data_IF_444531648435
#
_entry.id   IF_444531648435
#
_cell.length_a   1.000
_cell.length_b   1.000
_cell.length_c   1.000
_cell.angle_alpha   90.00
_cell.angle_beta   90.00
_cell.angle_gamma   90.00
#
_symmetry.space_group_name_H-M   'P 1'
#
loop_
_entity.id
_entity.type
_entity.pdbx_description
1 polymer ?
#
# COMPACT_ATOMS: atom_id res chain seq x y z
N UNK A 1 -14.20 2.43 -19.38
CA UNK A 1 -13.79 2.10 -18.09
C UNK A 1 -12.28 2.86 -17.39
N UNK A 2 -12.18 3.63 -16.67
CA UNK A 2 -10.94 4.07 -16.02
C UNK A 2 -10.00 3.07 -15.72
N UNK A 3 -8.75 3.29 -15.91
CA UNK A 3 -7.48 2.30 -15.61
C UNK A 3 -7.51 2.28 -14.24
N UNK A 4 -7.93 3.62 -13.24
CA UNK A 4 -7.78 3.85 -12.00
C UNK A 4 -6.51 4.93 -12.00
N UNK A 5 -5.54 4.80 -12.81
CA UNK A 5 -4.52 5.64 -13.07
C UNK A 5 -4.77 6.80 -13.04
N UNK A 6 -3.65 7.98 -12.66
CA UNK A 6 -4.43 9.52 -12.47
C UNK A 6 -2.75 9.67 -13.33
N UNK A 7 -2.41 10.49 -14.43
CA UNK A 7 -2.01 11.27 -14.79
C UNK A 7 -1.18 12.30 -14.14
N UNK A 8 -0.20 12.64 -13.97
CA UNK A 8 0.91 13.79 -12.75
C UNK A 8 0.27 15.19 -13.66
N UNK A 9 0.07 15.50 -14.52
CA UNK A 9 -0.44 16.96 -14.80
C UNK A 9 -2.22 16.48 -14.70
N UNK A 10 -3.08 15.47 -14.79
CA UNK A 10 -4.57 15.53 -14.25
C UNK A 10 -4.48 15.64 -12.68
N UNK A 11 -3.47 15.23 -12.19
CA UNK A 11 -3.16 15.27 -10.39
C UNK A 11 -3.53 16.88 -10.28
N UNK A 12 -2.39 17.38 -11.14
CA UNK A 12 -2.58 19.14 -10.59
C UNK A 12 -3.65 19.73 -11.12
N UNK A 13 -4.33 19.23 -12.15
CA UNK A 13 -5.52 20.09 -12.19
C UNK A 13 -6.75 19.57 -11.46
N UNK A 14 -6.73 18.11 -11.11
CA UNK A 14 -7.37 17.85 -10.14
C UNK A 14 -7.62 18.67 -8.79
N UNK A 15 -6.26 19.19 -8.01
CA UNK A 15 -5.76 20.28 -6.97
C UNK A 15 -5.97 21.41 -7.29
N UNK A 16 -5.97 21.72 -8.15
CA UNK A 16 -6.45 23.57 -8.96
C UNK A 16 -8.03 23.68 -8.30
N UNK A 17 -8.98 22.53 -8.87
CA UNK A 17 -10.02 22.20 -8.68
C UNK A 17 -10.84 21.84 -7.15
N UNK A 18 -9.74 21.83 -6.31
CA UNK A 18 -10.09 20.98 -5.09
C UNK A 18 -10.43 19.55 -4.63
N UNK A 19 -10.43 19.26 -5.83
CA UNK A 19 -10.46 17.82 -5.87
C UNK A 19 -9.67 16.61 -5.11
N UNK A 20 -8.85 17.10 -5.20
CA UNK A 20 -7.40 16.62 -4.38
C UNK A 20 -6.69 17.28 -3.66
N UNK A 21 -6.93 17.21 -2.56
CA UNK A 21 -5.73 18.16 -1.68
C UNK A 21 -4.69 17.37 -1.02
N UNK A 22 -4.59 15.77 -1.00
CA UNK A 22 -3.51 15.11 -0.64
C UNK A 22 -3.26 14.09 -1.51
N UNK A 23 -1.70 14.15 -1.25
CA UNK A 23 -0.94 12.91 -1.97
C UNK A 23 -0.10 11.70 -0.62
N UNK A 24 -0.62 10.58 -1.02
CA UNK A 24 -0.01 9.22 0.19
C UNK A 24 0.91 8.82 -1.02
N UNK A 25 2.27 9.04 -0.42
CA UNK A 25 3.80 8.79 -0.67
C UNK A 25 3.81 7.51 0.10
N UNK A 26 3.84 6.09 -0.73
CA UNK A 26 3.88 4.62 0.26
C UNK A 26 4.52 3.87 -0.70
N UNK A 27 5.66 2.78 0.47
CA UNK A 27 6.19 1.89 0.33
C UNK A 27 5.97 0.69 1.33
N UNK A 28 6.37 -0.48 0.61
CA UNK A 28 6.05 -1.86 1.53
C UNK A 28 7.15 -1.96 2.21
N UNK A 29 6.76 -2.30 4.03
CA UNK A 29 7.98 -2.52 4.91
C UNK A 29 7.96 -3.80 4.65
N UNK A 30 9.23 -4.93 5.18
CA UNK A 30 9.27 -5.84 5.10
C UNK A 30 8.10 -6.86 5.54
N UNK A 31 6.87 -6.20 6.19
CA UNK A 31 5.81 -7.20 6.93
C UNK A 31 4.62 -6.56 6.07
N UNK A 32 4.66 -5.96 4.54
CA UNK A 32 3.81 -5.68 3.74
C UNK A 32 3.02 -4.57 4.02
N UNK A 33 3.11 -3.95 4.82
CA UNK A 33 2.39 -2.68 5.72
C UNK A 33 2.74 -1.95 4.60
N UNK A 34 2.36 -0.74 4.10
CA UNK A 34 2.50 0.44 3.50
C UNK A 34 2.42 1.43 4.56
N UNK A 35 4.13 2.02 4.70
CA UNK A 35 4.70 2.99 4.91
C UNK A 35 5.00 4.36 4.17
N UNK A 36 5.03 5.26 5.05
CA UNK A 36 5.45 6.58 4.15
C UNK A 36 4.47 7.93 4.90
N UNK A 37 4.46 8.68 4.16
CA UNK A 37 3.53 9.79 4.95
C UNK A 37 2.60 10.60 3.11
N UNK A 38 1.91 11.28 4.31
CA UNK A 38 0.49 12.04 3.71
C UNK A 38 1.00 13.48 3.12
N UNK A 39 1.07 13.63 2.04
CA UNK A 39 1.27 15.39 1.57
C UNK A 39 0.50 16.16 1.21
N UNK A 40 0.37 17.67 1.32
CA UNK A 40 -0.64 18.51 0.57
C UNK A 40 0.14 18.13 -0.64
N UNK A 41 -1.06 18.93 -1.57
CA UNK A 41 -0.25 18.55 -3.06
C UNK A 41 0.85 19.78 -3.15
N UNK A 42 1.14 20.92 -2.48
CA UNK A 42 2.19 21.59 -2.95
C UNK A 42 3.27 21.42 -2.18
N UNK A 43 3.62 20.33 -1.08
CA UNK A 43 4.72 19.95 -0.48
C UNK A 43 5.04 18.84 -1.39
N UNK A 44 3.85 17.49 -2.02
CA UNK A 44 4.30 16.87 -3.04
C UNK A 44 5.15 17.57 -4.09
N UNK A 45 4.87 18.30 -4.68
CA UNK A 45 5.93 18.44 -6.24
C UNK A 45 7.05 18.91 -5.71
N UNK A 46 7.34 19.91 -4.39
CA UNK A 46 8.21 20.39 -3.85
C UNK A 46 9.19 19.65 -3.56
N UNK A 47 8.81 18.62 -2.75
CA UNK A 47 9.84 17.54 -1.96
C UNK A 47 9.63 15.98 -2.84
N UNK A 48 8.80 15.52 -3.40
CA UNK A 48 8.99 14.87 -4.45
C UNK A 48 9.28 14.55 -5.60
N UNK A 49 8.79 15.64 -5.66
CA UNK A 49 8.98 15.88 -7.70
C UNK A 49 10.53 16.81 -8.04
N UNK A 50 10.18 18.30 -7.49
CA UNK A 50 11.42 18.74 -7.77
C UNK A 50 12.74 18.64 -6.96
N UNK A 51 12.16 18.05 -5.54
CA UNK A 51 13.07 17.96 -4.40
C UNK A 51 13.87 16.74 -4.91
N UNK A 52 14.80 15.86 -3.60
CA UNK A 52 15.57 14.72 -3.72
C UNK A 52 14.34 13.19 -3.59
N UNK A 53 12.90 13.16 -3.02
CA UNK A 53 11.72 12.68 -2.06
C UNK A 53 11.66 12.87 -0.96
N UNK A 54 10.67 11.98 -0.35
CA UNK A 54 10.21 12.05 0.93
C UNK A 54 10.86 11.26 1.79
N UNK A 55 11.70 12.04 3.04
CA UNK A 55 12.18 11.42 3.77
C UNK A 55 11.66 10.70 4.89
N UNK A 56 11.48 9.41 5.36
CA UNK A 56 11.15 8.29 6.22
C UNK A 56 12.82 7.98 6.69
N UNK A 57 12.10 7.63 7.81
CA UNK A 57 13.04 6.55 8.44
C UNK A 57 12.98 5.24 8.41
N UNK A 58 14.62 4.85 8.74
CA UNK A 58 14.61 3.18 8.40
C UNK A 58 14.30 2.24 9.43
N UNK A 59 14.00 3.07 10.80
CA UNK A 59 13.06 2.44 11.75
C UNK A 59 12.01 1.69 11.46
N UNK A 60 11.21 1.83 9.81
CA UNK A 60 10.30 1.21 9.68
C UNK A 60 10.64 -0.12 8.69
N UNK A 61 11.46 -0.52 8.41
CA UNK A 61 12.31 -1.49 8.22
C UNK A 61 13.06 -2.67 9.46
N UNK A 62 12.97 -1.91 10.44
CA UNK A 62 13.64 -2.76 11.61
C UNK A 62 12.55 -2.57 12.98
N UNK A 63 11.58 -2.97 12.90
CA UNK A 63 10.38 -2.92 13.95
C UNK A 63 9.36 -4.39 13.61
N UNK A 64 8.90 -4.77 14.76
CA UNK A 64 7.42 -6.15 14.73
C UNK A 64 6.50 -5.71 14.21
N UNK A 65 5.15 -6.56 14.46
CA UNK A 65 3.96 -5.44 14.04
C UNK A 65 2.95 -4.48 14.80
N UNK A 66 3.79 -5.05 15.94
CA UNK A 66 3.45 -4.28 17.09
C UNK A 66 4.48 -2.65 17.40
N UNK A 67 5.57 -2.49 16.40
CA UNK A 67 6.08 -1.26 16.24
C UNK A 67 6.89 -1.25 17.23
N UNK A 68 7.65 -2.53 17.82
CA UNK A 68 8.88 -2.72 18.75
C UNK A 68 10.13 -2.80 17.89
N UNK A 69 11.24 -1.94 18.44
CA UNK A 69 12.10 -1.76 17.69
C UNK A 69 13.13 -3.23 17.24
N UNK A 70 13.58 -3.14 16.38
CA UNK A 70 14.67 -4.48 16.35
C UNK A 70 16.13 -4.39 16.33
N UNK A 71 17.25 -4.87 16.68
CA UNK A 71 18.77 -4.25 16.28
C UNK A 71 19.20 -5.14 14.88
N UNK A 72 18.66 -4.45 13.86
CA UNK A 72 19.40 -4.95 12.46
C UNK A 72 20.46 -4.19 12.29
N UNK A 73 21.00 -4.56 11.31
CA UNK A 73 22.12 -4.19 10.30
C UNK A 73 21.71 -2.79 9.40
N UNK A 74 20.48 -2.79 9.04
CA UNK A 74 19.83 -2.17 8.25
C UNK A 74 19.18 -0.72 8.88
N UNK A 75 19.29 -0.95 10.15
CA UNK A 75 18.25 0.37 11.55
C UNK A 75 18.53 -0.34 12.44
N UNK A 76 19.04 0.27 13.48
CA UNK A 76 19.69 0.58 14.83
C UNK A 76 19.17 1.77 15.67
N UNK A 77 19.56 1.42 17.28
CA UNK A 77 19.53 2.75 17.92
C UNK A 77 21.05 3.15 17.57
N UNK A 78 21.95 2.30 17.35
CA UNK A 78 23.60 2.44 17.47
C UNK A 78 23.90 3.71 16.16
N UNK A 79 23.19 3.19 14.79
CA UNK A 79 23.22 3.93 13.56
C UNK A 79 21.74 5.23 13.65
N UNK A 80 21.32 5.43 14.69
CA UNK A 80 20.20 6.58 14.45
C UNK A 80 19.00 6.69 14.29
N UNK A 81 18.81 5.68 13.41
CA UNK A 81 17.41 4.96 12.94
C UNK A 81 17.81 6.16 11.54
N UNK A 82 18.57 6.00 10.52
CA UNK A 82 18.92 6.72 9.89
C UNK A 82 18.30 6.80 8.76
N UNK A 83 17.99 8.13 8.01
CA UNK A 83 16.78 8.32 6.88
C UNK A 83 17.07 7.76 5.83
N UNK A 84 16.05 7.54 5.12
CA UNK A 84 15.83 7.48 3.69
C UNK A 84 15.14 8.17 2.45
N UNK A 85 15.08 7.86 1.04
CA UNK A 85 14.56 8.48 0.44
C UNK A 85 13.14 8.05 0.07
N UNK A 86 11.69 8.21 -0.08
CA UNK A 86 11.02 7.86 -0.64
C UNK A 86 10.84 8.75 -2.16
N UNK A 87 10.62 8.02 -3.43
CA UNK A 87 10.73 8.70 -4.62
C UNK A 87 9.34 7.90 -5.23
N UNK A 88 8.58 8.87 -5.90
CA UNK A 88 7.50 8.30 -6.60
C UNK A 88 7.45 7.92 -7.73
N UNK A 89 7.02 6.25 -7.65
CA UNK A 89 7.32 6.10 -9.39
C UNK A 89 5.46 6.21 -9.85
N UNK A 90 5.46 7.46 -10.76
CA UNK A 90 4.28 8.07 -11.03
C UNK A 90 3.64 7.53 -12.11
N UNK A 91 4.39 6.34 -12.92
CA UNK A 91 3.71 5.02 -13.46
C UNK A 91 2.38 4.48 -12.73
N UNK A 92 2.71 4.41 -11.21
CA UNK A 92 1.33 4.05 -10.23
C UNK A 92 0.70 5.21 -9.67
N UNK A 93 0.64 6.33 -10.09
CA UNK A 93 -0.40 7.60 -9.41
C UNK A 93 -1.46 7.11 -9.87
N UNK A 94 -2.52 7.08 -8.99
CA UNK A 94 -4.22 6.87 -8.97
C UNK A 94 -5.05 7.14 -7.94
N UNK A 95 -6.02 7.26 -8.13
CA UNK A 95 -6.74 8.55 -7.26
C UNK A 95 -7.28 7.01 -5.91
N UNK A 96 -7.51 7.29 -5.04
CA UNK A 96 -8.14 5.99 -3.68
C UNK A 96 -9.84 6.38 -3.43
N UNK A 97 -10.37 5.25 -4.34
CA UNK A 97 -12.21 4.74 -4.47
C UNK A 97 -12.62 5.25 -3.11
N UNK A 98 -12.22 5.40 -2.10
CA UNK A 98 -12.90 5.18 -1.03
C UNK A 98 -12.13 6.23 0.07
N UNK A 99 -10.80 6.74 -0.38
CA UNK A 99 -10.62 8.71 -0.18
C UNK A 99 -10.75 10.14 -1.34
N UNK A 100 -12.08 10.30 -1.37
CA UNK A 100 -12.01 11.02 -3.02
C UNK A 100 -11.15 12.07 -3.14
N UNK A 101 -10.55 12.89 -1.81
CA UNK A 101 -9.73 13.59 -2.01
C UNK A 101 -7.99 13.60 -1.93
N UNK A 102 -8.04 12.30 -2.24
CA UNK A 102 -6.34 11.54 -1.89
C UNK A 102 -6.19 10.77 -3.20
N UNK A 103 -5.14 10.84 -3.29
CA UNK A 103 -4.30 9.69 -4.35
C UNK A 103 -2.89 9.35 -3.79
N UNK A 104 -2.75 8.02 -4.42
CA UNK A 104 -2.01 7.12 -4.23
C UNK A 104 -0.67 7.56 -4.98
N UNK A 105 0.65 7.12 -4.99
CA UNK A 105 1.46 6.74 -5.36
C UNK A 105 2.60 5.86 -4.86
N UNK A 106 3.07 4.86 -5.22
CA UNK A 106 3.84 3.79 -4.99
C UNK A 106 5.37 4.52 -5.06
N UNK A 107 6.39 4.80 -3.71
CA UNK A 107 7.62 4.96 -4.20
C UNK A 107 8.56 4.10 -4.05
N UNK A 108 10.19 3.91 -4.39
CA UNK A 108 10.70 3.32 -4.37
C UNK A 108 11.89 4.38 -3.47
N UNK A 109 12.45 3.48 -2.82
CA UNK A 109 13.31 3.47 -1.45
C UNK A 109 14.99 3.55 -1.78
N UNK A 110 15.35 4.60 -1.69
CA UNK A 110 16.63 5.48 -1.35
C UNK A 110 17.26 5.71 -0.72
N UNK A 111 18.51 5.24 -0.74
CA UNK A 111 19.49 5.90 0.79
C UNK A 111 19.57 7.33 0.36
N UNK A 112 19.76 7.85 1.68
CA UNK A 112 19.89 9.39 1.77
C UNK A 112 20.55 10.09 0.78
N UNK A 113 21.92 9.83 0.58
CA UNK A 113 22.96 10.35 0.57
C UNK A 113 23.23 10.31 -1.10
N UNK A 114 22.31 9.35 -1.51
CA UNK A 114 23.03 8.24 -2.90
C UNK A 114 21.93 8.34 -3.89
N UNK A 115 21.89 8.05 -4.85
CA UNK A 115 21.06 7.30 -5.93
C UNK A 115 20.67 5.93 -5.95
N UNK A 116 21.65 5.47 -4.85
CA UNK A 116 21.14 4.03 -5.21
C UNK A 116 20.02 3.73 -3.78
N UNK A 117 18.87 2.26 -4.55
CA UNK A 117 18.58 1.86 -4.02
C UNK A 117 18.25 0.83 -2.75
N UNK A 118 17.79 1.28 -1.68
CA UNK A 118 17.82 1.06 -0.43
C UNK A 118 17.41 -0.67 -0.28
N UNK A 119 18.56 -1.25 -0.11
CA UNK A 119 18.82 -2.80 -0.27
C UNK A 119 17.96 -3.62 0.67
N UNK A 120 17.12 -3.23 1.54
CA UNK A 120 16.23 -4.09 2.74
C UNK A 120 14.92 -3.83 2.22
N UNK A 121 14.88 -2.86 0.93
CA UNK A 121 13.12 -2.53 0.55
C UNK A 121 12.80 -3.88 -0.25
N UNK A 122 11.29 -3.85 0.18
CA UNK A 122 11.22 -5.14 -0.90
C UNK A 122 10.60 -4.70 -1.84
N UNK A 123 10.56 -3.74 -2.74
CA UNK A 123 10.21 -3.31 -3.69
C UNK A 123 11.89 -3.09 -4.52
N UNK A 124 12.60 -2.97 -4.10
CA UNK A 124 14.13 -3.06 -4.34
C UNK A 124 14.50 -4.63 -4.77
N UNK A 125 14.36 -5.48 -3.68
CA UNK A 125 14.87 -6.89 -3.55
C UNK A 125 13.87 -7.32 -4.92
N UNK A 126 12.61 -7.38 -5.07
CA UNK A 126 11.70 -7.19 -6.20
C UNK A 126 12.43 -7.30 -7.30
N UNK A 127 12.46 -6.03 -8.02
CA UNK A 127 13.24 -5.49 -8.81
C UNK A 127 14.50 -6.01 -9.09
N UNK A 128 15.77 -6.73 -8.27
CA UNK A 128 16.59 -7.10 -8.76
C UNK A 128 15.82 -8.71 -9.40
N UNK A 129 15.29 -9.37 -8.18
CA UNK A 129 14.72 -10.85 -8.24
C UNK A 129 14.72 -10.56 -10.42
N UNK A 130 13.41 -9.65 -10.64
CA UNK A 130 12.87 -9.66 -11.76
C UNK A 130 14.16 -9.00 -13.09
N UNK A 131 15.21 -8.74 -12.88
CA UNK A 131 15.98 -8.00 -13.56
C UNK A 131 17.54 -9.31 -14.18
N UNK A 132 17.47 -10.43 -12.94
CA UNK A 132 18.11 -11.25 -12.87
C UNK A 132 17.39 -12.30 -13.66
N UNK A 133 16.30 -12.57 -13.73
CA UNK A 133 14.54 -13.57 -14.39
C UNK A 133 15.39 -13.31 -15.82
N UNK A 134 14.84 -12.18 -16.09
CA UNK A 134 15.06 -11.48 -17.20
C UNK A 134 16.66 -11.77 -18.07
N UNK A 135 17.70 -11.66 -17.73
CA UNK A 135 18.60 -11.92 -18.05
C UNK A 135 18.57 -13.10 -18.19
N UNK A 136 17.80 -14.38 -17.82
CA UNK A 136 17.71 -15.66 -18.10
C UNK A 136 16.44 -16.35 -19.21
N UNK A 137 16.11 -14.82 -20.00
CA UNK A 137 14.92 -15.18 -20.44
C UNK A 137 14.16 -15.34 -19.72
N UNK A 138 13.77 -15.15 -18.87
CA UNK A 138 12.69 -15.80 -17.85
C UNK A 138 12.00 -14.82 -18.00
N UNK A 139 10.13 -14.64 -17.76
CA UNK A 139 9.02 -13.67 -17.41
C UNK A 139 8.14 -14.34 -16.40
N UNK A 140 8.15 -13.71 -15.34
CA UNK A 140 7.43 -14.35 -13.58
C UNK A 140 5.77 -13.34 -13.82
N UNK A 141 4.69 -13.92 -14.22
CA UNK A 141 3.10 -13.44 -13.80
C UNK A 141 2.92 -13.91 -12.52
N UNK A 142 2.26 -13.29 -11.90
CA UNK A 142 1.70 -13.83 -9.94
C UNK A 142 0.57 -13.45 -10.20
N UNK A 143 -0.20 -13.90 -9.35
CA UNK A 143 -1.68 -13.86 -8.93
C UNK A 143 -1.83 -14.30 -7.67
N UNK A 144 -2.81 -13.02 -6.81
CA UNK A 144 -3.01 -13.67 -5.38
C UNK A 144 -4.71 -13.91 -4.89
N UNK A 145 -4.80 -15.14 -4.28
CA UNK A 145 -6.20 -15.19 -3.99
C UNK A 145 -6.04 -14.38 -2.42
N UNK A 146 -6.78 -13.25 -2.41
CA UNK A 146 -6.74 -12.44 -0.78
C UNK A 146 -8.12 -13.32 -0.22
N UNK A 147 -7.67 -14.09 0.84
CA UNK A 147 -8.85 -14.87 1.72
C UNK A 147 -9.16 -14.34 3.48
N UNK A 148 -9.91 -13.69 3.93
CA UNK A 148 -9.82 -12.78 4.87
C UNK A 148 -11.18 -13.31 5.41
N UNK A 149 -11.25 -13.01 6.60
CA UNK A 149 -12.46 -13.19 7.45
C UNK A 149 -13.06 -12.04 7.92
N UNK A 150 -14.98 -11.66 8.04
CA UNK A 150 -15.49 -10.55 8.26
C UNK A 150 -16.10 -10.92 9.62
N UNK A 151 -15.39 -10.17 10.97
CA UNK A 151 -16.56 -9.89 12.02
C UNK A 151 -16.93 -9.03 11.82
N UNK A 152 -18.16 -9.37 12.53
CA UNK A 152 -19.34 -8.20 13.39
C UNK A 152 -18.95 -7.72 14.32
N UNK A 153 -17.97 -8.19 15.42
CA UNK A 153 -17.27 -7.42 16.49
C UNK A 153 -16.58 -5.99 15.93
N UNK A 154 -16.90 -4.81 16.67
CA UNK A 154 -16.27 -3.34 16.33
C UNK A 154 -14.61 -3.45 16.39
N UNK A 155 -14.64 -2.69 15.64
CA UNK A 155 -12.35 -2.70 15.73
C UNK A 155 -11.84 -2.43 17.34
N UNK A 156 -12.42 -1.91 18.06
CA UNK A 156 -11.95 -1.66 19.43
C UNK A 156 -12.23 -2.67 20.38
N UNK A 157 -13.57 -3.33 20.38
CA UNK A 157 -14.04 -4.21 20.74
C UNK A 157 -13.02 -5.59 20.76
N UNK A 158 -12.79 -5.54 19.69
CA UNK A 158 -11.98 -6.81 18.87
C UNK A 158 -10.45 -6.88 19.23
N UNK A 159 -9.77 -5.67 19.34
CA UNK A 159 -8.64 -4.97 20.22
C UNK A 159 -8.83 -5.49 21.36
N UNK A 160 -9.43 -5.01 21.99
CA UNK A 160 -9.82 -5.13 23.73
C UNK A 160 -9.53 -6.42 24.05
N UNK A 161 -10.33 -7.28 23.28
CA UNK A 161 -10.57 -8.77 23.56
C UNK A 161 -9.24 -10.03 22.37
N UNK A 162 -8.06 -8.74 22.19
CA UNK A 162 -6.76 -9.33 21.65
C UNK A 162 -7.33 -10.23 20.11
N UNK A 163 -8.73 -9.93 19.43
CA UNK A 163 -8.78 -11.04 18.22
C UNK A 163 -9.40 -12.09 18.41
N UNK A 164 -10.04 -12.42 19.88
CA UNK A 164 -10.61 -14.04 20.47
C UNK A 164 -12.02 -13.76 20.27
N UNK A 165 -12.69 -14.49 20.32
CA UNK A 165 -14.11 -15.30 20.92
C UNK A 165 -14.54 -13.76 19.97
N UNK A 166 -14.83 -13.85 18.77
CA UNK A 166 -14.99 -12.44 17.93
C UNK A 166 -16.79 -13.23 17.43
N UNK A 167 -17.65 -12.11 17.49
CA UNK A 167 -18.44 -12.65 16.79
C UNK A 167 -18.70 -12.45 14.50
N UNK A 168 -18.95 -13.74 14.30
CA UNK A 168 -17.96 -13.58 12.86
C UNK A 168 -19.67 -13.00 12.29
N UNK A 169 -19.29 -12.41 10.81
CA UNK A 169 -20.57 -12.37 10.07
C UNK A 169 -21.02 -13.37 9.64
N UNK A 170 -20.58 -14.57 9.45
CA UNK A 170 -21.02 -16.04 9.07
C UNK A 170 -21.12 -16.46 10.07
N UNK A 171 -22.37 -17.33 10.51
CA UNK A 171 -22.31 -18.08 11.73
C UNK A 171 -21.86 -19.52 11.46
N UNK A 172 -21.75 -19.97 10.52
CA UNK A 172 -21.28 -21.00 9.65
C UNK A 172 -20.06 -21.69 8.74
N UNK A 173 -19.21 -22.09 8.82
CA UNK A 173 -19.02 -22.46 7.41
C UNK A 173 -20.07 -22.07 5.81
N UNK A 174 -19.63 -21.43 5.16
CA UNK A 174 -20.79 -21.34 3.85
C UNK A 174 -20.11 -21.49 2.38
N UNK A 175 -19.00 -22.10 2.47
CA UNK A 175 -18.24 -22.03 0.64
C UNK A 175 -19.02 -22.62 -0.36
N UNK A 176 -18.78 -21.18 -1.31
CA UNK A 176 -19.46 -21.09 -2.29
C UNK A 176 -21.28 -21.09 -2.07
N UNK A 177 -21.91 -20.99 -1.15
CA UNK A 177 -23.06 -20.45 -0.86
C UNK A 177 -23.55 -19.11 -1.43
N UNK A 178 -24.14 -19.04 -2.30
CA UNK A 178 -24.57 -17.59 -2.77
C UNK A 178 -25.58 -16.91 -1.87
N UNK A 179 -26.53 -17.28 -1.27
CA UNK A 179 -27.12 -17.14 -0.38
C UNK A 179 -26.91 -16.02 0.94
N UNK A 180 -25.67 -16.63 1.10
CA UNK A 180 -24.48 -16.10 2.31
C UNK A 180 -23.81 -14.81 1.24
N UNK A 181 -23.14 -14.89 -0.05
CA UNK A 181 -22.68 -14.23 -0.61
C UNK A 181 -23.92 -13.00 -1.13
N UNK A 182 -25.38 -13.16 -0.93
CA UNK A 182 -26.10 -11.84 -1.69
C UNK A 182 -26.66 -11.07 -0.20
N UNK A 183 -26.12 -12.02 0.95
CA UNK A 183 -26.43 -11.38 2.33
C UNK A 183 -25.32 -10.24 2.34
N UNK A 184 -23.63 -10.61 2.42
CA UNK A 184 -22.87 -10.01 2.45
C UNK A 184 -22.21 -8.84 1.28
N UNK A 185 -23.22 -9.06 0.08
CA UNK A 185 -22.78 -8.39 -0.70
C UNK A 185 -22.62 -6.80 -0.66
N UNK A 186 -23.49 -6.23 0.63
CA UNK A 186 -23.16 -4.70 0.74
C UNK A 186 -21.57 -4.49 0.95
N UNK A 187 -20.78 -5.30 1.53
CA UNK A 187 -19.38 -4.96 1.51
C UNK A 187 -18.87 -5.51 0.45
N UNK A 188 -18.88 -6.68 0.05
CA UNK A 188 -18.13 -7.43 -0.21
C UNK A 188 -18.01 -6.56 -2.26
N UNK A 189 -19.11 -6.42 -2.90
CA UNK A 189 -19.53 -5.51 -4.09
C UNK A 189 -18.14 -4.01 -3.94
N UNK A 190 -17.97 -3.80 -2.43
CA UNK A 190 -17.43 -2.57 -2.35
C UNK A 190 -15.75 -3.08 -2.58
N UNK A 191 -15.78 -3.97 -2.29
CA UNK A 191 -14.13 -4.38 -2.64
C UNK A 191 -14.23 -4.39 -4.15
N UNK A 192 -15.02 -5.38 -4.70
CA UNK A 192 -15.33 -5.74 -6.37
C UNK A 192 -14.78 -4.42 -6.68
N UNK A 193 -15.40 -3.45 -7.08
CA UNK A 193 -16.03 -2.53 -7.38
C UNK A 193 -14.57 -1.68 -7.40
N UNK A 194 -14.16 -1.17 -6.07
CA UNK A 194 -13.29 -0.68 -5.88
C UNK A 194 -11.87 -0.69 -6.03
N UNK A 195 -11.52 -1.89 -6.04
CA UNK A 195 -10.12 -2.88 -6.70
C UNK A 195 -10.17 -2.28 -8.28
N UNK A 196 -11.28 -2.69 -9.07
CA UNK A 196 -11.15 -1.84 -10.25
C UNK A 196 -11.36 -0.68 -10.55
N UNK A 197 -11.65 0.63 -9.73
CA UNK A 197 -11.28 1.71 -9.70
C UNK A 197 -10.12 2.06 -9.14
N UNK A 198 -9.62 1.39 -8.41
CA UNK A 198 -7.89 1.81 -7.93
C UNK A 198 -6.89 1.04 -9.03
N UNK A 199 -6.97 0.46 -10.16
CA UNK A 199 -6.24 0.02 -11.50
C UNK A 199 -6.26 -1.56 -10.66
N UNK A 200 -6.80 -2.18 -9.71
CA UNK A 200 -6.39 -3.32 -9.19
C UNK A 200 -7.41 -4.71 -10.32
N UNK A 201 -6.91 -4.97 -11.43
CA UNK A 201 -8.30 -6.60 -11.73
C UNK A 201 -8.66 -7.44 -10.73
N UNK A 202 -9.88 -7.71 -10.68
CA UNK A 202 -10.53 -8.80 -10.21
C UNK A 202 -11.27 -9.27 -10.69
N UNK A 203 -11.67 -10.66 -10.47
CA UNK A 203 -12.24 -11.84 -11.53
C UNK A 203 -13.30 -11.83 -11.00
N UNK A 204 -13.28 -12.03 -9.47
CA UNK A 204 -14.56 -12.57 -8.59
C UNK A 204 -14.11 -12.36 -7.17
N UNK A 205 -15.20 -12.81 -6.45
CA UNK A 205 -15.26 -12.81 -5.45
C UNK A 205 -16.22 -13.63 -4.67
N UNK A 206 -15.57 -14.57 -3.45
CA UNK A 206 -16.50 -16.22 -3.57
C UNK A 206 -16.57 -15.96 -1.71
N UNK A 207 -17.27 -16.46 -0.84
CA UNK A 207 -17.71 -16.41 0.45
C UNK A 207 -17.28 -18.03 1.03
#
# INVERSE_FOLDING_TARGET
MSDGLLGYDELLELAERGEIDTVVCGAPDPAGRIIGKRLNVPSFVRLAIEGSGVCASTFVFAVDMDMVPLELPASSADNGWADFRLVPDLATLRRIPWEPNAAFVLCDSYEMDSDQLLEVAPRTILRRQLARAEEKGLRFGFASELEFYLASTPSAQAFAQRYRDLDMLSAHRNDYQMSQAGRDDWFIAQIRNHMSDFGIPIEASKP
#
